data_IF_471610203927
#
_entry.id   IF_471610203927
#
_cell.length_a   1.000
_cell.length_b   1.000
_cell.length_c   1.000
_cell.angle_alpha   90.00
_cell.angle_beta   90.00
_cell.angle_gamma   90.00
#
_symmetry.space_group_name_H-M   'P 1'
#
loop_
_entity.id
_entity.type
_entity.pdbx_description
1 polymer ?
#
# COMPACT_ATOMS: atom_id res chain seq x y z
N UNK A 1 -25.61 -12.07 -1.86
CA UNK A 1 -23.87 -12.11 -2.49
C UNK A 1 -24.11 -11.65 -4.24
N UNK A 2 -22.70 -10.87 -4.62
CA UNK A 2 -22.71 -10.53 -5.62
C UNK A 2 -22.84 -11.30 -6.69
N UNK A 3 -22.49 -12.48 -6.61
CA UNK A 3 -22.97 -13.63 -8.33
C UNK A 3 -24.26 -13.38 -8.51
N UNK A 4 -25.19 -13.46 -7.37
CA UNK A 4 -26.93 -13.27 -7.84
C UNK A 4 -27.43 -12.21 -8.55
N UNK A 5 -26.56 -10.63 -8.49
CA UNK A 5 -26.90 -9.29 -9.07
C UNK A 5 -26.99 -9.44 -10.68
N UNK A 6 -27.58 -8.51 -11.36
CA UNK A 6 -27.53 -8.62 -12.73
C UNK A 6 -26.49 -7.52 -12.44
N UNK A 7 -25.81 -7.69 -13.79
CA UNK A 7 -24.47 -6.48 -14.47
C UNK A 7 -25.21 -5.58 -14.45
N UNK A 8 -26.00 -5.29 -14.55
CA UNK A 8 -27.19 -3.51 -14.94
C UNK A 8 -26.79 -3.10 -13.26
N UNK A 9 -27.41 -3.72 -12.50
CA UNK A 9 -27.29 -3.40 -10.63
C UNK A 9 -26.17 -2.76 -10.13
N UNK A 10 -24.78 -3.56 -10.62
CA UNK A 10 -23.68 -3.45 -10.34
C UNK A 10 -23.43 -2.03 -11.25
N UNK A 11 -22.98 -2.30 -12.43
CA UNK A 11 -22.95 -1.37 -13.05
C UNK A 11 -23.94 0.41 -12.70
N UNK A 12 -24.99 0.34 -12.40
CA UNK A 12 -25.92 1.21 -12.39
C UNK A 12 -25.21 2.19 -10.37
N UNK A 13 -24.86 1.30 -9.70
CA UNK A 13 -23.83 1.04 -8.44
C UNK A 13 -22.49 1.58 -8.66
N UNK A 14 -21.94 2.33 -10.35
CA UNK A 14 -21.17 2.32 -10.47
C UNK A 14 -19.39 1.66 -10.73
N UNK A 15 -19.46 0.71 -10.76
CA UNK A 15 -18.57 -0.38 -11.25
C UNK A 15 -18.58 -0.26 -12.57
N UNK A 16 -17.07 -0.08 -13.48
CA UNK A 16 -16.65 -0.67 -15.04
C UNK A 16 -17.29 -1.97 -15.31
N UNK A 17 -17.57 -2.27 -16.63
CA UNK A 17 -17.66 -3.67 -16.94
C UNK A 17 -16.34 -4.23 -16.37
N UNK A 18 -15.18 -4.16 -16.87
CA UNK A 18 -14.39 -4.81 -16.09
C UNK A 18 -14.04 -5.00 -14.43
N UNK A 19 -14.21 -4.08 -13.83
CA UNK A 19 -14.44 -3.92 -11.89
C UNK A 19 -15.67 -5.16 -11.87
N UNK A 20 -17.16 -5.34 -12.86
CA UNK A 20 -17.71 -5.96 -12.54
C UNK A 20 -17.22 -7.32 -12.64
N UNK A 21 -16.62 -7.97 -13.60
CA UNK A 21 -16.11 -9.32 -14.00
C UNK A 21 -14.99 -9.43 -13.13
N UNK A 22 -14.27 -8.95 -12.54
CA UNK A 22 -13.51 -9.23 -11.97
C UNK A 22 -14.16 -10.06 -10.02
N UNK A 23 -15.39 -8.34 -9.55
CA UNK A 23 -15.47 -8.81 -8.41
C UNK A 23 -16.27 -10.07 -9.01
N UNK A 24 -16.98 -10.41 -9.49
CA UNK A 24 -17.81 -11.84 -10.45
C UNK A 24 -16.43 -12.90 -9.93
N UNK A 25 -15.70 -12.95 -10.90
CA UNK A 25 -14.64 -13.54 -11.00
C UNK A 25 -14.13 -14.06 -9.68
N UNK A 26 -14.20 -13.04 -8.55
CA UNK A 26 -13.32 -13.58 -7.34
C UNK A 26 -14.24 -13.76 -6.05
N UNK A 27 -15.54 -13.61 -6.24
CA UNK A 27 -16.41 -13.85 -5.45
C UNK A 27 -16.76 -15.42 -5.93
N UNK A 28 -16.93 -15.70 -7.81
CA UNK A 28 -17.26 -17.01 -7.68
C UNK A 28 -15.89 -18.06 -7.35
N UNK A 29 -14.75 -17.46 -7.06
CA UNK A 29 -13.51 -18.63 -6.72
C UNK A 29 -13.81 -19.03 -5.21
N UNK A 30 -14.34 -17.59 -4.57
CA UNK A 30 -14.36 -17.94 -2.74
C UNK A 30 -15.58 -19.24 -2.74
N UNK A 31 -16.48 -18.92 -3.20
CA UNK A 31 -17.52 -20.05 -3.77
C UNK A 31 -17.48 -21.31 -3.66
N UNK A 32 -16.61 -21.59 -5.22
CA UNK A 32 -16.14 -22.97 -5.76
C UNK A 32 -14.96 -23.55 -5.08
N UNK A 33 -14.13 -22.93 -3.71
CA UNK A 33 -13.69 -23.03 -3.10
C UNK A 33 -11.87 -23.03 -3.96
N UNK A 34 -11.88 -22.20 -5.37
CA UNK A 34 -10.37 -22.14 -5.82
C UNK A 34 -9.76 -20.56 -4.69
N UNK A 35 -9.66 -19.67 -4.03
CA UNK A 35 -9.21 -19.10 -3.53
C UNK A 35 -9.61 -19.50 -1.66
N UNK A 36 -8.84 -19.44 -0.76
CA UNK A 36 -9.25 -19.91 0.42
C UNK A 36 -8.47 -18.79 0.91
N UNK A 37 -8.68 -17.68 1.84
CA UNK A 37 -7.85 -16.91 2.30
C UNK A 37 -6.90 -17.40 3.58
N UNK A 38 -7.57 -18.41 4.06
CA UNK A 38 -6.31 -19.29 5.57
C UNK A 38 -5.56 -19.94 5.02
N UNK A 39 -5.51 -20.57 3.99
CA UNK A 39 -3.74 -20.77 3.15
C UNK A 39 -3.48 -19.60 2.88
N UNK A 40 -3.31 -18.46 2.03
CA UNK A 40 -2.52 -17.46 1.24
C UNK A 40 -2.35 -16.83 3.48
N UNK A 41 -3.14 -16.74 4.29
CA UNK A 41 -1.81 -16.52 5.87
C UNK A 41 -1.14 -17.46 6.37
N UNK A 42 -1.19 -18.91 6.00
CA UNK A 42 -0.86 -19.81 6.10
C UNK A 42 1.05 -20.47 5.64
N UNK A 43 1.08 -19.58 4.33
CA UNK A 43 1.81 -18.97 3.57
C UNK A 43 2.97 -18.42 4.07
N UNK A 44 4.25 -18.54 4.24
CA UNK A 44 5.07 -17.69 5.01
C UNK A 44 5.75 -16.77 3.45
N UNK A 45 5.97 -17.67 2.28
CA UNK A 45 6.66 -17.13 1.04
C UNK A 45 5.85 -15.96 0.31
N UNK A 46 6.28 -15.17 0.37
CA UNK A 46 5.43 -14.20 -0.54
C UNK A 46 5.16 -14.04 -1.92
N UNK A 47 6.12 -14.95 -2.54
CA UNK A 47 6.17 -15.02 -4.31
C UNK A 47 4.81 -16.31 -4.25
N UNK A 48 4.78 -17.18 -3.44
CA UNK A 48 3.59 -18.17 -3.16
C UNK A 48 2.58 -17.11 -2.56
N UNK A 49 1.83 -16.41 -2.10
CA UNK A 49 1.05 -15.98 -1.80
C UNK A 49 0.83 -14.98 -3.27
N UNK A 50 1.72 -14.57 -4.01
CA UNK A 50 1.58 -12.93 -5.13
C UNK A 50 1.10 -14.04 -6.13
N UNK A 51 1.83 -15.64 -6.52
CA UNK A 51 1.21 -16.13 -7.48
C UNK A 51 -0.46 -16.83 -7.20
N UNK A 52 -0.97 -16.85 -6.15
CA UNK A 52 -2.24 -17.58 -5.22
C UNK A 52 -3.11 -16.65 -5.51
N UNK A 53 -2.89 -15.55 -5.36
CA UNK A 53 -3.26 -13.84 -5.87
C UNK A 53 -3.46 -13.37 -7.10
N UNK A 54 -2.81 -13.66 -7.87
CA UNK A 54 -2.97 -13.48 -9.33
C UNK A 54 -3.51 -14.16 -10.05
N UNK A 55 -3.44 -15.70 -9.80
CA UNK A 55 -4.82 -16.22 -10.04
C UNK A 55 -6.17 -15.74 -10.41
N UNK A 56 -6.69 -14.71 -9.42
CA UNK A 56 -7.62 -13.73 -9.95
C UNK A 56 -7.28 -12.78 -10.89
N UNK A 57 -8.74 -13.10 -11.85
CA UNK A 57 -8.70 -12.17 -13.09
C UNK A 57 -8.55 -10.49 -12.18
N UNK A 58 -7.95 -9.45 -12.38
CA UNK A 58 -7.62 -8.55 -12.62
C UNK A 58 -6.70 -8.00 -11.23
N UNK A 59 -6.14 -9.17 -10.89
CA UNK A 59 -5.52 -8.96 -9.81
C UNK A 59 -3.95 -9.42 -10.15
N UNK A 60 -2.57 -8.41 -10.34
CA UNK A 60 -1.52 -8.30 -10.68
C UNK A 60 -0.39 -8.20 -9.57
N UNK A 61 0.61 -8.46 -9.66
CA UNK A 61 1.42 -8.77 -8.54
C UNK A 61 1.35 -7.17 -8.16
N UNK A 62 1.35 -5.75 -8.67
CA UNK A 62 1.13 -4.81 -7.76
C UNK A 62 0.16 -4.75 -6.87
N UNK A 63 -1.42 -5.47 -7.28
CA UNK A 63 -2.62 -5.28 -6.36
C UNK A 63 -2.07 -6.81 -5.13
N UNK A 64 -1.87 -7.94 -5.79
CA UNK A 64 -1.62 -8.70 -4.70
C UNK A 64 -0.54 -8.27 -3.30
N UNK A 65 0.57 -7.47 -3.92
CA UNK A 65 1.62 -6.91 -2.93
C UNK A 65 0.38 -5.91 -1.61
N UNK A 66 -0.05 -4.54 -2.55
CA UNK A 66 -1.56 -4.08 -2.04
C UNK A 66 -2.42 -4.62 -0.76
N UNK A 67 -2.70 -6.04 -1.26
CA UNK A 67 -3.66 -7.03 -0.17
C UNK A 67 -2.78 -7.58 1.14
N UNK A 68 -1.58 -8.36 0.48
CA UNK A 68 -0.59 -8.64 1.56
C UNK A 68 -0.50 -7.69 2.26
N UNK A 69 -0.12 -6.32 2.37
CA UNK A 69 0.44 -5.49 3.22
C UNK A 69 -1.29 -5.04 3.93
N UNK A 70 -2.05 -4.53 3.73
CA UNK A 70 -3.40 -4.09 4.03
C UNK A 70 -4.17 -4.86 4.59
N UNK A 71 -4.20 -5.75 3.94
CA UNK A 71 -5.90 -6.50 4.42
C UNK A 71 -4.89 -7.93 4.71
N UNK A 72 -3.81 -8.20 4.59
CA UNK A 72 -3.54 -9.88 5.29
C UNK A 72 -2.44 -9.14 6.47
N UNK A 73 -1.83 -7.78 6.22
CA UNK A 73 -1.09 -6.85 7.25
C UNK A 73 0.46 -8.23 7.28
N UNK A 74 0.95 -8.85 6.29
CA UNK A 74 2.16 -9.21 6.17
C UNK A 74 3.44 -8.18 6.48
N UNK A 75 4.32 -8.26 7.54
CA UNK A 75 5.10 -6.94 7.79
C UNK A 75 6.37 -7.13 6.75
N UNK A 76 6.70 -7.77 6.14
CA UNK A 76 7.63 -7.98 5.04
C UNK A 76 7.68 -7.66 3.64
N UNK A 77 6.86 -7.17 3.36
CA UNK A 77 6.41 -6.64 2.07
C UNK A 77 6.93 -5.38 1.05
N UNK A 78 7.51 -5.64 0.13
CA UNK A 78 8.31 -4.68 -0.63
C UNK A 78 7.63 -4.23 -2.42
N UNK A 79 6.64 -3.40 -2.59
CA UNK A 79 6.25 -3.39 -3.98
C UNK A 79 7.32 -2.56 -4.58
N UNK A 80 8.50 -3.25 -5.44
CA UNK A 80 9.08 -2.50 -6.21
C UNK A 80 8.91 -1.69 -7.11
N UNK A 81 7.43 -1.98 -7.80
CA UNK A 81 7.11 -1.14 -8.95
C UNK A 81 6.09 -0.46 -8.54
N UNK A 82 6.51 0.01 -7.03
CA UNK A 82 5.31 1.12 -6.59
C UNK A 82 6.36 2.98 -7.22
N UNK A 83 5.41 3.40 -7.90
CA UNK A 83 6.58 4.78 -8.29
C UNK A 83 6.50 5.90 -6.85
N UNK A 84 5.40 5.72 -5.67
CA UNK A 84 5.38 6.32 -4.57
C UNK A 84 6.28 6.19 -4.03
N UNK A 85 6.24 4.62 -3.33
CA UNK A 85 7.66 3.87 -2.29
C UNK A 85 9.08 4.55 -3.10
N UNK A 86 9.15 4.11 -4.74
CA UNK A 86 10.38 4.23 -5.04
C UNK A 86 10.52 5.57 -4.82
N UNK A 87 10.21 7.03 -5.33
CA UNK A 87 10.08 8.33 -4.91
C UNK A 87 10.38 8.93 -3.55
N UNK A 88 9.57 7.96 -2.74
CA UNK A 88 9.42 7.83 -0.94
C UNK A 88 11.05 7.49 -0.73
N UNK A 89 11.48 6.28 -1.16
CA UNK A 89 13.04 6.27 -1.00
C UNK A 89 14.00 6.92 -1.34
N UNK A 90 13.71 7.86 -2.46
CA UNK A 90 15.00 8.57 -2.71
C UNK A 90 14.52 9.79 -1.98
N UNK A 91 13.24 10.13 -1.17
CA UNK A 91 13.43 11.41 -0.46
C UNK A 91 13.61 11.15 0.68
N UNK A 92 13.64 9.99 1.36
CA UNK A 92 14.53 9.32 2.56
C UNK A 92 16.21 9.12 2.32
N UNK A 93 16.91 8.67 1.54
CA UNK A 93 18.21 9.00 1.52
C UNK A 93 18.77 9.57 1.07
N UNK A 94 17.86 11.06 0.61
CA UNK A 94 18.77 12.16 0.19
C UNK A 94 18.02 13.38 1.34
N UNK A 95 17.43 12.96 2.63
CA UNK A 95 17.61 13.44 3.30
C UNK A 95 18.73 13.76 4.28
N UNK A 96 18.97 14.89 4.88
CA UNK A 96 19.80 15.20 6.19
C UNK A 96 20.21 13.84 7.97
N UNK A 97 20.98 14.30 8.27
CA UNK A 97 20.67 13.07 9.63
C UNK A 97 19.32 13.07 10.19
N UNK A 98 18.83 14.87 10.51
CA UNK A 98 17.76 14.84 10.37
C UNK A 98 16.23 14.17 10.61
N UNK A 99 16.50 13.42 9.46
CA UNK A 99 15.57 12.66 8.58
C UNK A 99 14.46 13.63 7.87
N UNK A 100 13.87 13.11 6.88
CA UNK A 100 13.03 13.45 6.25
C UNK A 100 11.74 14.04 6.79
N UNK A 101 10.97 15.39 6.69
CA UNK A 101 9.96 16.33 7.58
C UNK A 101 8.76 15.87 6.78
N UNK A 102 8.10 14.87 7.60
CA UNK A 102 6.66 14.95 7.40
C UNK A 102 5.64 15.64 7.36
N UNK A 103 4.74 16.36 6.69
CA UNK A 103 3.94 17.43 6.47
C UNK A 103 2.56 16.65 6.85
N UNK A 104 2.35 16.01 8.26
CA UNK A 104 1.01 15.37 8.04
C UNK A 104 -0.27 16.45 7.79
N UNK A 105 -1.09 16.81 6.91
CA UNK A 105 -2.45 17.72 6.71
C UNK A 105 -3.29 16.83 7.91
N UNK A 106 -3.27 17.68 8.52
CA UNK A 106 -4.36 17.14 9.97
C UNK A 106 -5.69 17.45 8.59
N UNK A 107 -6.45 15.98 8.40
CA UNK A 107 -7.71 16.15 8.06
C UNK A 107 -8.48 16.62 8.83
N UNK A 108 -9.65 17.83 8.71
CA UNK A 108 -10.83 18.11 9.29
C UNK A 108 -11.54 17.41 8.95
N UNK A 109 -12.29 16.85 10.06
CA UNK A 109 -13.74 15.93 10.04
C UNK A 109 -14.51 16.85 9.48
N UNK A 110 -14.90 16.04 8.04
CA UNK A 110 -15.87 16.72 7.07
C UNK A 110 -15.39 17.19 5.51
N UNK A 111 -14.05 16.84 5.55
CA UNK A 111 -13.56 17.41 3.97
C UNK A 111 -13.83 16.06 3.17
N UNK A 112 -14.10 15.94 2.47
CA UNK A 112 -14.60 14.60 1.20
C UNK A 112 -13.42 15.21 0.43
N UNK A 113 -12.31 14.43 -0.13
CA UNK A 113 -11.12 14.85 -1.32
C UNK A 113 -11.85 14.97 -2.21
N UNK A 114 -11.22 16.49 -2.78
CA UNK A 114 -11.25 16.10 -4.74
C UNK A 114 -11.06 15.24 -4.97
N UNK A 115 -11.74 14.42 -5.85
CA UNK A 115 -11.33 13.72 -6.69
C UNK A 115 -10.52 13.65 -7.52
N UNK A 116 -9.71 12.48 -7.31
CA UNK A 116 -8.35 12.86 -8.06
C UNK A 116 -8.41 12.60 -9.50
N UNK A 117 -8.71 13.75 -10.31
CA UNK A 117 -9.33 14.27 -11.60
C UNK A 117 -8.23 13.51 -12.77
N UNK A 118 -7.96 12.57 -12.61
CA UNK A 118 -7.37 11.82 -13.81
C UNK A 118 -7.93 10.59 -14.12
N UNK A 119 -9.14 10.26 -14.18
CA UNK A 119 -9.78 9.50 -15.46
C UNK A 119 -11.13 10.03 -15.87
N UNK A 120 -11.36 10.51 -17.18
CA UNK A 120 -12.01 10.66 -18.41
C UNK A 120 -12.90 11.52 -17.57
N UNK A 121 -12.20 12.82 -18.37
CA UNK A 121 -13.49 13.67 -19.43
C UNK A 121 -14.29 13.44 -19.89
N UNK A 122 -15.29 12.85 -19.87
CA UNK A 122 -16.53 13.56 -20.80
C UNK A 122 -18.11 12.69 -20.00
N UNK A 123 -19.04 13.37 -20.28
CA UNK A 123 -20.51 13.52 -19.84
C UNK A 123 -20.88 14.13 -18.35
N UNK A 124 -21.08 15.48 -17.64
CA UNK A 124 -22.21 15.90 -17.03
C UNK A 124 -23.69 15.04 -17.83
N UNK A 125 -24.00 14.54 -16.74
CA UNK A 125 -25.36 14.77 -16.51
C UNK A 125 -25.86 14.10 -15.05
N UNK A 126 -26.51 15.41 -14.40
CA UNK A 126 -26.86 14.96 -13.11
C UNK A 126 -27.63 14.28 -12.68
N UNK A 127 -27.82 12.92 -12.12
CA UNK A 127 -28.59 11.61 -11.53
C UNK A 127 -29.58 12.68 -10.25
N UNK A 128 -31.07 12.50 -10.37
CA UNK A 128 -31.73 12.92 -9.98
C UNK A 128 -31.71 11.85 -8.63
N UNK A 129 -32.51 12.88 -7.11
CA UNK A 129 -32.28 12.04 -6.05
C UNK A 129 -33.37 10.72 -6.26
N UNK A 130 -32.34 9.61 -5.96
CA UNK A 130 -33.32 8.59 -5.40
C UNK A 130 -33.80 8.15 -3.91
N UNK A 131 -34.92 8.21 -3.46
CA UNK A 131 -34.93 7.77 -1.98
C UNK A 131 -34.63 6.23 -1.40
N UNK A 132 -33.78 5.37 -1.11
CA UNK A 132 -34.03 4.01 -0.97
C UNK A 132 -34.55 3.90 0.63
N UNK A 133 -35.45 3.34 0.64
CA UNK A 133 -36.17 3.00 1.77
C UNK A 133 -35.61 1.78 2.09
N UNK A 134 -34.99 1.26 3.42
CA UNK A 134 -34.49 0.57 3.88
C UNK A 134 -34.91 -0.28 4.59
N UNK A 135 -35.34 -1.46 4.31
CA UNK A 135 -35.65 -2.68 4.83
C UNK A 135 -34.69 -3.16 6.01
N UNK A 136 -34.44 -2.67 7.26
CA UNK A 136 -34.17 -3.47 8.14
C UNK A 136 -34.44 -4.80 8.48
N UNK A 137 -33.84 -5.67 8.45
CA UNK A 137 -33.41 -6.63 9.11
C UNK A 137 -32.01 -6.75 9.70
N UNK A 138 -32.66 -7.50 11.13
CA UNK A 138 -31.13 -7.33 12.44
C UNK A 138 -30.42 -8.46 11.78
N UNK A 139 -28.88 -7.90 10.90
CA UNK A 139 -28.08 -8.39 11.45
C UNK A 139 -26.85 -8.33 12.17
N UNK A 140 -27.26 -9.03 13.05
CA UNK A 140 -26.31 -8.65 14.23
C UNK A 140 -24.58 -8.88 13.74
N UNK A 141 -23.63 -8.18 13.75
CA UNK A 141 -22.67 -8.22 13.54
C UNK A 141 -21.86 -9.35 14.26
N UNK A 142 -21.05 -9.72 14.08
CA UNK A 142 -20.42 -10.83 14.62
C UNK A 142 -18.59 -10.46 15.67
N UNK A 143 -19.72 -10.34 16.86
CA UNK A 143 -18.73 -9.95 17.88
C UNK A 143 -17.39 -10.67 18.10
N UNK A 144 -16.15 -10.73 16.83
CA UNK A 144 -15.32 -10.87 17.38
C UNK A 144 -14.52 -10.30 18.87
N UNK A 145 -14.22 -10.76 19.68
CA UNK A 145 -13.32 -9.65 20.62
C UNK A 145 -11.78 -10.34 19.92
N UNK A 146 -11.35 -9.26 19.53
CA UNK A 146 -10.28 -8.88 18.86
C UNK A 146 -9.93 -8.26 20.35
N UNK A 147 -8.20 -8.08 21.15
CA UNK A 147 -8.09 -7.13 22.02
C UNK A 147 -8.35 -6.05 21.67
N UNK A 148 -8.35 -4.96 22.08
CA UNK A 148 -8.74 -3.19 21.55
C UNK A 148 -6.87 -3.10 21.47
N UNK A 149 -6.44 -3.11 20.53
CA UNK A 149 -4.80 -2.73 19.87
C UNK A 149 -5.03 -0.99 20.24
N UNK A 150 -4.53 -0.22 21.44
CA UNK A 150 -4.59 1.09 21.27
C UNK A 150 -4.08 1.57 20.04
N UNK A 151 -5.04 2.74 19.58
CA UNK A 151 -4.12 3.32 18.31
C UNK A 151 -3.21 3.93 18.61
N UNK A 152 -2.00 3.88 17.53
CA UNK A 152 -1.01 4.56 17.57
C UNK A 152 -0.85 5.72 18.59
N UNK A 153 -1.75 6.27 18.25
CA UNK A 153 -1.70 7.60 19.20
C UNK A 153 -1.84 7.87 20.55
N UNK A 154 -1.93 6.70 21.31
CA UNK A 154 -2.34 6.22 22.52
C UNK A 154 -1.85 5.27 23.05
N UNK A 155 -0.47 4.77 21.88
CA UNK A 155 0.38 4.48 22.98
C UNK A 155 1.87 5.30 23.51
N UNK A 156 1.54 5.54 24.44
CA UNK A 156 2.82 7.09 25.01
C UNK A 156 3.83 6.25 25.50
N UNK A 157 3.96 5.01 25.34
CA UNK A 157 5.34 4.52 25.33
C UNK A 157 5.73 3.96 24.64
N UNK A 158 6.80 4.62 23.85
CA UNK A 158 7.76 4.21 22.56
C UNK A 158 8.62 2.98 23.09
N UNK A 159 8.53 1.86 22.19
CA UNK A 159 8.85 0.58 23.45
C UNK A 159 10.39 1.10 23.42
N UNK A 160 10.53 0.62 24.98
CA UNK A 160 11.97 0.92 25.27
C UNK A 160 12.94 -0.05 24.08
N UNK A 161 14.14 1.34 23.55
CA UNK A 161 14.95 0.05 22.83
C UNK A 161 15.96 -0.57 23.92
N UNK A 162 16.00 -2.31 22.86
CA UNK A 162 16.52 -3.36 23.35
C UNK A 162 17.87 -3.00 23.79
N UNK A 163 18.07 -3.86 25.13
CA UNK A 163 19.46 -3.33 26.13
C UNK A 163 20.55 -3.74 25.14
N UNK A 164 21.07 -2.93 24.65
CA UNK A 164 22.44 -2.75 23.35
C UNK A 164 21.64 -2.23 22.33
N UNK A 165 20.79 -1.48 22.12
CA UNK A 165 20.60 -0.81 20.89
C UNK A 165 21.32 0.65 21.27
N UNK A 166 22.28 1.00 20.40
CA UNK A 166 23.51 2.07 20.40
C UNK A 166 22.64 2.61 19.08
N UNK A 167 21.71 3.76 19.20
CA UNK A 167 21.71 4.66 18.31
C UNK A 167 22.82 5.55 17.64
N UNK A 168 23.62 5.15 16.46
CA UNK A 168 24.63 5.54 15.77
C UNK A 168 24.75 6.59 16.23
N UNK A 169 26.00 7.20 16.81
CA UNK A 169 26.17 8.48 17.16
C UNK A 169 26.75 9.16 16.11
N UNK A 170 26.91 8.81 15.36
CA UNK A 170 27.17 9.31 14.10
C UNK A 170 26.94 9.73 13.40
N UNK A 171 25.66 10.58 13.43
CA UNK A 171 25.28 11.70 12.64
C UNK A 171 26.46 12.49 11.99
N UNK A 172 26.51 12.14 11.03
CA UNK A 172 27.26 12.53 10.23
C UNK A 172 26.34 13.92 9.11
N UNK A 173 26.44 14.83 8.99
CA UNK A 173 25.52 15.61 8.06
C UNK A 173 24.48 14.92 7.05
N UNK A 174 24.96 13.65 6.98
CA UNK A 174 24.23 12.74 5.79
C UNK A 174 23.78 11.75 6.22
N UNK A 175 22.91 10.76 5.43
CA UNK A 175 22.44 9.33 5.34
C UNK A 175 23.52 8.86 4.22
N UNK A 176 23.86 8.94 3.87
CA UNK A 176 25.13 8.69 3.16
C UNK A 176 26.14 6.74 3.37
N UNK A 177 26.11 6.87 4.93
CA UNK A 177 26.29 5.51 5.15
C UNK A 177 25.35 4.37 4.77
N UNK A 178 23.94 4.38 4.74
CA UNK A 178 23.21 3.79 4.80
C UNK A 178 22.81 3.46 3.00
N UNK A 179 23.29 4.47 2.02
CA UNK A 179 23.52 3.70 1.00
C UNK A 179 23.94 2.81 0.67
N UNK A 180 23.38 1.58 -0.02
CA UNK A 180 24.45 0.15 0.08
C UNK A 180 25.12 0.51 -1.13
N UNK A 181 26.46 0.66 -1.21
CA UNK A 181 27.91 0.52 -2.29
C UNK A 181 27.33 -0.26 -3.47
N UNK A 182 26.19 -1.08 -3.27
CA UNK A 182 25.69 -2.04 -4.47
C UNK A 182 24.76 -1.45 -5.88
N UNK A 183 24.89 -2.54 -6.83
CA UNK A 183 24.04 -1.70 -7.83
C UNK A 183 24.51 -0.64 -8.24
N UNK A 184 25.87 -0.14 -8.35
CA UNK A 184 25.75 1.02 -8.70
C UNK A 184 25.60 2.66 -7.35
N UNK A 185 24.59 2.34 -6.69
CA UNK A 185 23.90 3.25 -5.69
C UNK A 185 24.90 4.09 -5.53
N UNK A 186 24.77 5.59 -5.27
CA UNK A 186 25.34 6.60 -4.79
C UNK A 186 23.79 8.15 -4.88
N UNK A 187 24.52 8.73 -3.51
CA UNK A 187 23.93 10.29 -3.62
C UNK A 187 23.44 11.02 -4.62
N UNK A 188 24.65 10.98 -5.47
CA UNK A 188 24.44 11.44 -6.45
C UNK A 188 23.45 11.00 -7.78
N UNK A 189 23.97 9.42 -7.86
CA UNK A 189 22.65 8.62 -8.67
C UNK A 189 21.39 8.81 -8.53
N UNK A 190 20.78 9.02 -6.84
CA UNK A 190 19.99 9.61 -6.60
C UNK A 190 19.05 10.86 -6.47
N UNK A 191 19.84 11.42 -6.39
CA UNK A 191 20.11 12.72 -6.83
C UNK A 191 19.67 13.29 -8.27
N UNK A 192 20.46 12.76 -8.94
CA UNK A 192 20.12 12.33 -10.72
C UNK A 192 18.88 11.88 -11.12
N UNK A 193 18.13 10.48 -10.20
CA UNK A 193 16.97 9.77 -10.32
C UNK A 193 16.30 11.00 -10.17
N UNK A 194 16.05 11.69 -9.28
CA UNK A 194 15.12 12.53 -8.74
C UNK A 194 14.55 14.23 -9.88
N UNK A 195 15.81 14.15 -10.36
CA UNK A 195 15.87 15.23 -11.46
C UNK A 195 15.16 14.88 -12.80
N UNK A 196 15.33 13.74 -12.92
CA UNK A 196 14.57 13.27 -14.61
C UNK A 196 15.38 12.16 -14.73
N UNK A 197 16.61 11.24 -14.53
CA UNK A 197 16.98 10.51 -15.36
C UNK A 197 16.33 8.94 -14.73
N UNK A 198 15.45 8.82 -14.65
CA UNK A 198 14.84 7.50 -14.41
C UNK A 198 15.26 6.71 -15.50
N UNK A 199 15.12 4.58 -14.85
CA UNK A 199 15.33 3.66 -15.45
C UNK A 199 14.22 3.83 -16.63
N UNK A 200 14.54 2.64 -17.67
CA UNK A 200 13.78 2.20 -18.69
C UNK A 200 12.77 2.05 -17.62
N UNK A 201 10.96 2.39 -18.55
CA UNK A 201 10.21 2.16 -18.09
C UNK A 201 9.51 3.37 -16.93
N UNK A 202 10.32 4.41 -17.60
CA UNK A 202 9.96 5.48 -16.25
C UNK A 202 9.70 5.22 -14.28
N UNK A 203 10.72 4.09 -14.02
CA UNK A 203 10.91 4.07 -13.00
C UNK A 203 11.85 4.93 -12.12
N UNK A 204 12.15 4.92 -11.02
CA UNK A 204 13.31 5.78 -10.11
C UNK A 204 14.23 4.64 -9.99
N UNK A 205 14.23 3.44 -9.86
CA UNK A 205 14.88 2.49 -9.02
C UNK A 205 14.38 1.22 -9.47
N UNK A 206 15.39 -0.11 -9.89
CA UNK A 206 15.19 -0.86 -10.20
C UNK A 206 14.57 -2.31 -9.12
N UNK A 207 14.31 -3.07 -8.95
CA UNK A 207 13.83 -4.24 -7.88
C UNK A 207 14.86 -4.88 -7.16
N UNK A 208 16.33 -4.13 -7.87
CA UNK A 208 17.44 -4.96 -6.91
C UNK A 208 18.00 -3.64 -5.91
N UNK A 209 18.01 -2.55 -6.75
CA UNK A 209 18.55 -1.13 -6.19
C UNK A 209 17.25 -1.21 -4.57
N UNK A 210 16.04 -1.66 -5.19
CA UNK A 210 14.72 -1.36 -3.99
C UNK A 210 15.31 -2.24 -3.25
N UNK A 211 15.77 -3.56 -2.90
CA UNK A 211 15.91 -4.76 -1.93
C UNK A 211 17.33 -4.39 -1.59
N UNK A 212 18.29 -3.61 -1.71
CA UNK A 212 19.48 -3.49 -1.50
C UNK A 212 19.26 -2.31 -0.42
N UNK A 213 18.68 -1.41 -0.52
CA UNK A 213 18.40 0.43 -0.03
C UNK A 213 17.54 -0.40 1.56
N UNK A 214 16.74 -1.11 1.14
CA UNK A 214 15.53 -1.74 1.99
C UNK A 214 15.93 -2.80 3.01
N UNK A 215 17.32 -3.69 2.49
CA UNK A 215 17.82 -4.56 3.51
C UNK A 215 17.64 -4.66 5.07
N UNK A 216 17.85 -3.15 5.24
CA UNK A 216 17.88 -2.97 7.24
C UNK A 216 16.81 -2.96 7.75
N UNK A 217 15.77 -2.59 6.67
CA UNK A 217 14.23 -2.63 7.29
C UNK A 217 13.49 -4.18 7.39
N UNK A 218 13.98 -5.21 6.79
CA UNK A 218 13.55 -6.05 7.23
C UNK A 218 13.46 -6.94 8.48
N UNK A 219 12.91 -7.34 9.32
CA UNK A 219 11.60 -7.78 8.60
C UNK A 219 9.93 -7.06 8.44
N UNK A 220 10.18 -5.64 8.62
CA UNK A 220 9.33 -4.43 8.68
C UNK A 220 9.27 -3.94 7.23
N UNK A 221 9.77 -4.47 6.15
CA UNK A 221 9.53 -3.50 4.84
C UNK A 221 8.13 -2.68 5.10
N UNK A 222 7.16 -3.57 4.83
CA UNK A 222 5.99 -3.11 4.64
C UNK A 222 5.61 -1.81 5.51
N UNK A 223 6.23 -1.51 6.84
CA UNK A 223 5.92 -0.21 7.74
C UNK A 223 6.80 0.55 6.94
N UNK A 224 8.14 0.30 6.70
CA UNK A 224 9.06 1.41 6.08
C UNK A 224 8.23 1.86 4.89
N UNK A 225 7.39 1.24 4.02
CA UNK A 225 7.11 1.63 2.75
C UNK A 225 5.65 2.63 3.22
N UNK A 226 4.93 2.83 4.25
CA UNK A 226 3.95 3.43 4.77
C UNK A 226 4.66 4.75 5.26
N UNK A 227 5.73 4.93 5.20
CA UNK A 227 6.31 6.00 5.49
C UNK A 227 7.09 6.31 4.23
N UNK A 228 7.27 5.75 3.48
CA UNK A 228 7.87 6.25 2.07
C UNK A 228 6.70 6.81 1.16
N UNK A 229 5.52 6.38 1.11
CA UNK A 229 4.18 7.29 0.88
C UNK A 229 4.08 8.32 1.52
N UNK A 230 4.37 8.67 2.86
CA UNK A 230 4.08 10.22 3.54
C UNK A 230 4.82 10.91 2.84
N UNK A 231 6.10 10.71 2.72
CA UNK A 231 6.85 11.17 2.07
C UNK A 231 7.24 11.84 0.49
N UNK A 232 5.85 11.38 -0.22
CA UNK A 232 5.67 11.89 -1.35
C UNK A 232 5.10 12.93 -1.60
N UNK A 233 4.42 13.45 -0.84
CA UNK A 233 3.30 14.78 -0.43
C UNK A 233 3.79 15.68 0.27
N UNK A 234 4.85 15.76 0.43
CA UNK A 234 5.94 16.28 0.97
C UNK A 234 6.41 18.07 -0.13
#
# INVERSE_FOLDING_TARGET
MVLRRPDADLRAAGLSFAKIKYVKDLAARFVDGRLDIRQILELDDEEACITELSKVKGVGRWTSEMILMFAVRKPDILPCADLGVQKGMLNFFLSDSQGPKISIKKRKPGEEEPEDSAVDKKTKKTPAKLEIKAEEGPLEPTQEKGDQVPLLAQTEIMPKPEPGFKAEQEAGESLDHLIANEHGLSRAVLQSRVKGNKIKGGQYLSPDEMKALAQSWSPYRSVACMFMWALVDT
#
